data_IF_301841671464
#
_entry.id   IF_301841671464
#
_cell.length_a   1.000
_cell.length_b   1.000
_cell.length_c   1.000
_cell.angle_alpha   90.00
_cell.angle_beta   90.00
_cell.angle_gamma   90.00
#
_symmetry.space_group_name_H-M   'P 1'
#
loop_
_entity.id
_entity.type
_entity.pdbx_description
1 polymer ?
#
# COMPACT_ATOMS: atom_id res chain seq x y z
N UNK A 1 -6.67 8.53 9.23
CA UNK A 1 -5.73 7.27 8.51
C UNK A 1 -4.40 8.36 7.53
N UNK A 2 -3.67 8.11 8.14
CA UNK A 2 -2.23 8.70 8.01
C UNK A 2 -1.65 8.54 6.66
N UNK A 3 -1.47 9.90 6.15
CA UNK A 3 -0.88 9.97 4.46
C UNK A 3 0.55 9.43 4.96
N UNK A 4 1.21 9.71 5.66
CA UNK A 4 2.79 9.28 6.15
C UNK A 4 3.14 7.54 5.88
N UNK A 5 2.20 7.31 6.91
CA UNK A 5 1.93 5.45 6.68
C UNK A 5 1.79 4.84 5.24
N UNK A 6 1.11 5.51 4.18
CA UNK A 6 0.90 5.42 2.84
C UNK A 6 2.07 5.63 1.97
N UNK A 7 2.88 6.68 2.30
CA UNK A 7 4.22 7.17 1.59
C UNK A 7 5.42 5.78 2.46
N UNK A 8 5.71 5.76 3.32
CA UNK A 8 6.12 5.11 4.02
C UNK A 8 5.91 3.13 3.61
N UNK A 9 4.92 2.83 3.45
CA UNK A 9 4.84 2.00 2.52
C UNK A 9 5.31 1.65 1.23
N UNK A 10 4.76 2.31 0.51
CA UNK A 10 5.06 2.77 -0.73
C UNK A 10 6.38 2.87 -1.03
N UNK A 11 7.42 3.61 -0.27
CA UNK A 11 8.88 3.63 -0.43
C UNK A 11 9.21 2.05 -0.23
N UNK A 12 8.77 1.37 0.76
CA UNK A 12 9.08 0.09 1.29
C UNK A 12 9.37 -0.79 -0.05
N UNK A 13 7.90 -1.13 -0.52
CA UNK A 13 7.61 -1.55 -1.96
C UNK A 13 8.10 -1.40 -2.93
N UNK A 14 8.57 -0.01 -2.71
CA UNK A 14 9.81 0.59 -4.25
C UNK A 14 11.55 0.18 -3.96
N UNK A 15 11.53 -0.14 -2.66
CA UNK A 15 12.94 -0.90 -2.33
C UNK A 15 12.67 -2.65 -2.25
N UNK A 16 11.74 -3.17 -2.22
CA UNK A 16 11.62 -4.23 -1.93
C UNK A 16 11.15 -5.36 -3.45
N UNK A 17 11.70 -5.75 -4.30
CA UNK A 17 11.21 -6.32 -5.63
C UNK A 17 9.91 -7.46 -5.53
N UNK A 18 9.68 -8.75 -4.42
CA UNK A 18 9.17 -9.02 -3.61
C UNK A 18 7.57 -8.83 -3.37
N UNK A 19 7.81 -7.67 -2.37
CA UNK A 19 6.86 -7.24 -1.80
C UNK A 19 6.01 -6.14 -3.12
N UNK A 20 6.87 -5.46 -3.66
CA UNK A 20 6.47 -5.13 -5.06
C UNK A 20 5.42 -5.96 -5.92
N UNK A 21 5.81 -7.34 -6.49
CA UNK A 21 5.15 -8.08 -7.23
C UNK A 21 3.67 -8.68 -6.37
N UNK A 22 3.79 -8.41 -5.22
CA UNK A 22 2.49 -8.92 -4.08
C UNK A 22 1.94 -7.90 -4.23
N UNK A 23 2.21 -6.61 -4.03
CA UNK A 23 0.99 -5.34 -4.32
C UNK A 23 0.63 -5.13 -6.20
N UNK A 24 1.54 -5.26 -6.84
CA UNK A 24 1.26 -5.55 -8.52
C UNK A 24 0.54 -6.53 -8.85
N UNK A 25 0.35 -7.43 -7.70
CA UNK A 25 -0.68 -9.09 -8.40
C UNK A 25 -1.95 -8.74 -7.53
N UNK A 26 -1.93 -7.42 -6.58
CA UNK A 26 -3.42 -7.39 -5.38
C UNK A 26 -4.80 -7.06 -6.47
N UNK A 27 -5.51 -8.23 -6.66
CA UNK A 27 -7.05 -7.66 -6.94
C UNK A 27 -7.92 -6.63 -6.90
N UNK A 28 -6.98 -5.72 -5.74
CA UNK A 28 -7.95 -4.06 -5.80
C UNK A 28 -7.04 -3.43 -4.36
N UNK A 29 -7.62 -2.68 -3.70
CA UNK A 29 -7.42 -1.55 -2.97
C UNK A 29 -7.14 -2.18 -1.11
N UNK A 30 -8.68 -3.04 -1.26
CA UNK A 30 -8.44 -3.36 -0.26
C UNK A 30 -7.35 -4.92 -0.10
N UNK A 31 -6.80 -5.30 -1.08
CA UNK A 31 -6.31 -6.51 -0.91
C UNK A 31 -4.22 -5.58 -0.38
N UNK A 32 -4.31 -4.57 -0.97
CA UNK A 32 -2.91 -3.93 -0.87
C UNK A 32 -2.94 -3.44 0.38
N UNK A 33 -4.60 -3.17 0.98
CA UNK A 33 -4.10 -2.69 2.53
C UNK A 33 -4.11 -3.54 3.19
N UNK A 34 -4.40 -4.84 3.42
CA UNK A 34 -4.29 -5.93 3.89
C UNK A 34 -3.09 -6.30 3.95
N UNK A 35 -2.24 -6.65 2.55
CA UNK A 35 -0.78 -6.27 2.87
C UNK A 35 -0.29 -5.14 3.09
N UNK A 36 -0.06 -4.06 3.42
CA UNK A 36 0.32 -3.06 4.56
C UNK A 36 0.30 -3.51 5.62
N UNK A 37 -0.99 -4.15 5.77
CA UNK A 37 -1.42 -4.09 7.05
C UNK A 37 -0.27 -4.97 8.04
N UNK A 38 -0.16 -6.27 6.96
CA UNK A 38 0.93 -7.49 7.46
C UNK A 38 2.22 -6.72 7.93
N UNK A 39 2.82 -5.79 6.62
CA UNK A 39 3.75 -5.26 6.70
C UNK A 39 4.24 -4.45 7.49
N UNK A 40 3.09 -3.77 8.51
CA UNK A 40 3.25 -2.96 9.56
C UNK A 40 2.57 -0.99 9.26
N UNK A 41 1.74 -1.58 8.02
CA UNK A 41 1.24 -0.12 7.68
C UNK A 41 -0.32 -0.03 7.92
N UNK A 42 -0.70 1.09 7.93
CA UNK A 42 -1.82 0.97 8.68
C UNK A 42 -2.28 2.08 7.65
N UNK A 43 -3.60 1.86 6.40
CA UNK A 43 -3.95 2.82 5.95
C UNK A 43 -5.48 2.42 4.92
N UNK A 44 -5.88 3.32 4.99
CA UNK A 44 -7.24 2.87 4.05
C UNK A 44 -7.52 2.75 2.79
N UNK A 45 -8.67 1.77 2.26
CA UNK A 45 -8.66 1.96 0.91
C UNK A 45 -8.79 2.84 0.22
N UNK A 46 -9.74 3.87 0.72
CA UNK A 46 -10.28 5.34 0.68
C UNK A 46 -8.65 6.14 0.47
N UNK A 47 -7.59 5.84 1.27
CA UNK A 47 -6.71 6.92 1.49
C UNK A 47 -5.89 6.45 -0.21
N UNK A 48 -5.50 5.29 -0.10
CA UNK A 48 -5.30 4.47 -1.64
C UNK A 48 -5.47 5.02 -2.77
N UNK A 49 -7.07 4.78 -2.49
CA UNK A 49 -7.51 5.00 -4.13
C UNK A 49 -7.68 6.46 -4.60
N UNK A 50 -7.37 7.75 -3.08
CA UNK A 50 -7.00 8.97 -3.59
C UNK A 50 -6.14 8.96 -3.96
N UNK A 51 -4.59 8.42 -3.41
CA UNK A 51 -3.18 8.10 -3.80
C UNK A 51 -3.31 8.04 -5.13
N UNK A 52 -3.77 6.81 -5.80
CA UNK A 52 -3.95 6.43 -7.08
C UNK A 52 -4.60 7.18 -7.79
N UNK A 53 -5.54 8.30 -7.49
CA UNK A 53 -6.57 9.51 -8.40
C UNK A 53 -5.62 10.56 -8.71
N UNK A 54 -4.55 11.13 -8.11
CA UNK A 54 -3.92 12.46 -7.92
C UNK A 54 -2.77 12.68 -8.20
#
# INVERSE_FOLDING_TARGET
>A
MSKAQLSAFFLKVDADPALKARVDSAAGPDAVVAIAITEGHSFSAATLTRHQRG
#
